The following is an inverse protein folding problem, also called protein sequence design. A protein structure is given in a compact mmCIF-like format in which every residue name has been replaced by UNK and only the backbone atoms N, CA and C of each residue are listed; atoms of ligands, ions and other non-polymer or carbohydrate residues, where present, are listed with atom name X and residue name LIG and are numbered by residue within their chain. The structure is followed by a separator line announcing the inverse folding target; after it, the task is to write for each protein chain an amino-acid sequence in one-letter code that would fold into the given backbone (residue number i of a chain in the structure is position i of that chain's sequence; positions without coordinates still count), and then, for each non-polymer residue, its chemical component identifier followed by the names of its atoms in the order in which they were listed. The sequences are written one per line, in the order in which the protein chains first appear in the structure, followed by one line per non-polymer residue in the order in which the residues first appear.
data_IF_050814713043
#
_entry.id   IF_050814713043
#
_cell.length_a   1.000
_cell.length_b   1.000
_cell.length_c   1.000
_cell.angle_alpha   90.00
_cell.angle_beta   90.00
_cell.angle_gamma   90.00
#
_symmetry.space_group_name_H-M   'P 1'
#
loop_
_entity.id
_entity.type
_entity.pdbx_description
1 polymer ?
2 polymer ?
3 non-polymer ?
4 non-polymer ?
5 water ?
#
# COMPACT_ATOMS: atom_id res chain seq x y z
N UNK A 2 -7.70 -13.15 12.19
CA UNK A 2 -8.94 -13.41 12.92
C UNK A 2 -9.78 -12.15 13.10
N UNK A 3 -11.10 -12.32 13.18
CA UNK A 3 -12.01 -11.21 13.39
C UNK A 3 -12.08 -10.88 14.89
N UNK A 4 -10.97 -10.36 15.43
CA UNK A 4 -10.80 -10.14 16.87
C UNK A 4 -11.13 -8.71 17.29
N UNK A 5 -10.36 -7.74 16.80
CA UNK A 5 -10.66 -6.33 17.05
C UNK A 5 -11.80 -5.95 16.11
N UNK A 6 -13.00 -6.30 16.54
CA UNK A 6 -14.19 -6.21 15.71
C UNK A 6 -15.43 -6.06 16.56
N UNK A 7 -16.22 -5.05 16.27
CA UNK A 7 -17.58 -4.97 16.76
C UNK A 7 -18.44 -5.74 15.76
N UNK A 8 -19.75 -5.54 15.80
CA UNK A 8 -20.63 -6.18 14.81
C UNK A 8 -20.61 -5.43 13.47
N UNK A 9 -20.23 -4.16 13.50
CA UNK A 9 -20.26 -3.31 12.30
C UNK A 9 -18.90 -3.08 11.64
N UNK A 10 -17.80 -3.36 12.35
CA UNK A 10 -16.47 -3.05 11.82
C UNK A 10 -15.37 -3.88 12.45
N UNK A 11 -14.44 -4.32 11.60
CA UNK A 11 -13.31 -5.15 11.98
C UNK A 11 -12.00 -4.48 11.57
N UNK A 12 -11.06 -4.31 12.50
CA UNK A 12 -9.73 -3.80 12.17
C UNK A 12 -8.82 -4.97 11.87
N UNK A 13 -8.45 -5.11 10.60
CA UNK A 13 -7.60 -6.22 10.14
C UNK A 13 -6.11 -5.97 10.33
N UNK A 14 -5.71 -4.72 10.19
CA UNK A 14 -4.29 -4.40 10.22
C UNK A 14 -4.03 -3.10 10.92
N UNK A 15 -2.87 -3.05 11.55
CA UNK A 15 -2.31 -1.85 12.15
C UNK A 15 -0.81 -2.12 12.11
N UNK A 16 -0.06 -1.12 11.64
CA UNK A 16 1.39 -1.18 11.61
C UNK A 16 1.98 0.22 11.61
N UNK A 17 3.12 0.35 12.27
CA UNK A 17 3.89 1.58 12.24
C UNK A 17 5.27 1.11 11.84
N UNK A 18 5.94 1.90 10.99
CA UNK A 18 7.17 1.44 10.39
C UNK A 18 8.13 2.57 10.09
N UNK A 19 9.37 2.19 9.80
CA UNK A 19 10.39 3.10 9.33
C UNK A 19 10.89 2.57 7.99
N UNK A 20 10.84 3.42 6.96
CA UNK A 20 11.31 3.01 5.63
C UNK A 20 12.51 3.83 5.21
N UNK A 21 13.57 3.14 4.84
CA UNK A 21 14.81 3.80 4.43
C UNK A 21 15.18 3.48 2.98
N UNK A 22 15.42 4.53 2.21
CA UNK A 22 15.80 4.39 0.81
C UNK A 22 17.32 4.39 0.67
N UNK A 23 17.89 3.23 0.31
CA UNK A 23 19.31 3.15 -0.05
C UNK A 23 19.55 3.92 -1.35
N UNK A 24 18.95 3.44 -2.43
CA UNK A 24 19.02 4.09 -3.75
C UNK A 24 17.61 4.12 -4.36
N UNK A 25 17.43 4.81 -5.51
CA UNK A 25 16.08 4.93 -6.09
C UNK A 25 15.34 3.61 -6.33
N UNK A 26 16.04 2.48 -6.32
CA UNK A 26 15.39 1.18 -6.53
C UNK A 26 15.40 0.26 -5.33
N UNK A 27 15.91 0.72 -4.19
CA UNK A 27 16.16 -0.16 -3.05
C UNK A 27 15.66 0.45 -1.74
N UNK A 28 14.76 -0.27 -1.09
CA UNK A 28 14.08 0.22 0.12
C UNK A 28 14.12 -0.83 1.20
N UNK A 29 14.42 -0.40 2.42
CA UNK A 29 14.38 -1.26 3.59
C UNK A 29 13.26 -0.77 4.49
N UNK A 30 12.42 -1.69 4.94
CA UNK A 30 11.31 -1.33 5.83
C UNK A 30 11.40 -2.11 7.14
N UNK A 31 11.30 -1.39 8.24
CA UNK A 31 11.32 -2.00 9.57
C UNK A 31 9.99 -1.72 10.27
N UNK A 32 9.38 -2.77 10.82
CA UNK A 32 8.09 -2.65 11.49
C UNK A 32 8.27 -2.51 13.01
N UNK A 33 7.68 -1.47 13.58
CA UNK A 33 7.72 -1.26 15.03
C UNK A 33 6.69 -2.12 15.73
N UNK A 34 5.44 -2.03 15.27
CA UNK A 34 4.37 -2.87 15.77
C UNK A 34 3.56 -3.35 14.59
N UNK A 35 2.85 -4.45 14.78
CA UNK A 35 1.89 -4.90 13.77
C UNK A 35 0.84 -5.81 14.38
N UNK A 36 -0.34 -5.74 13.77
CA UNK A 36 -1.37 -6.74 13.93
C UNK A 36 -1.65 -7.26 12.52
N UNK A 37 -1.98 -8.54 12.46
CA UNK A 37 -2.10 -9.22 11.20
C UNK A 37 -1.47 -10.58 11.40
N UNK A 38 -2.13 -11.60 10.85
CA UNK A 38 -1.59 -12.95 10.79
C UNK A 38 -2.31 -13.72 9.69
N UNK A 39 -1.83 -14.92 9.38
CA UNK A 39 -2.28 -15.67 8.20
C UNK A 39 -3.62 -16.42 8.34
N UNK A 40 -4.20 -16.40 9.54
CA UNK A 40 -5.45 -17.15 9.81
C UNK A 40 -6.70 -16.45 9.25
N UNK A 41 -7.70 -17.23 8.78
CA UNK A 41 -8.93 -16.66 8.22
C UNK A 41 -9.79 -15.91 9.25
N UNK A 42 -10.77 -15.14 8.75
CA UNK A 42 -11.62 -14.29 9.60
C UNK A 42 -12.36 -15.06 10.71
N UNK A 43 -12.83 -16.27 10.37
CA UNK A 43 -13.63 -17.07 11.30
C UNK A 43 -12.81 -17.81 12.37
N UNK A 44 -11.51 -17.56 12.43
CA UNK A 44 -10.63 -18.19 13.42
C UNK A 44 -10.81 -17.59 14.83
N UNK A 45 -11.28 -16.34 14.85
CA UNK A 45 -11.77 -15.62 16.05
C UNK A 45 -11.62 -16.37 17.39
N UNK A 46 -10.42 -16.32 18.02
CA UNK A 46 -10.22 -17.01 19.30
C UNK A 46 -10.90 -16.31 20.48
N UNK A 47 -11.04 -17.03 21.60
CA UNK A 47 -11.51 -16.40 22.84
C UNK A 47 -10.49 -15.36 23.31
N UNK A 48 -10.98 -14.16 23.59
CA UNK A 48 -10.14 -13.08 24.07
C UNK A 48 -10.35 -12.88 25.55
N UNK A 49 -9.25 -12.73 26.30
CA UNK A 49 -9.32 -12.43 27.73
C UNK A 49 -9.88 -11.03 27.96
N UNK A 50 -10.38 -10.79 29.17
CA UNK A 50 -11.05 -9.53 29.47
C UNK A 50 -10.22 -8.66 30.40
N UNK A 51 -10.42 -7.34 30.29
CA UNK A 51 -9.82 -6.39 31.20
C UNK A 51 -10.91 -5.45 31.71
N UNK A 52 -11.01 -5.37 33.03
CA UNK A 52 -11.87 -4.41 33.70
C UNK A 52 -11.37 -3.01 33.34
N UNK A 53 -12.20 -2.28 32.60
CA UNK A 53 -11.83 -0.98 32.05
C UNK A 53 -11.49 0.06 33.12
N UNK A 54 -12.03 -0.14 34.31
CA UNK A 54 -11.76 0.74 35.45
C UNK A 54 -10.27 0.74 35.81
N UNK A 55 -9.59 -0.36 35.48
CA UNK A 55 -8.16 -0.50 35.73
C UNK A 55 -7.26 0.33 34.81
N UNK A 56 -7.85 1.04 33.84
CA UNK A 56 -7.06 1.79 32.84
C UNK A 56 -7.53 3.24 32.66
N UNK A 57 -8.61 3.61 33.32
CA UNK A 57 -9.18 4.96 33.20
C UNK A 57 -8.19 6.11 33.42
N UNK A 58 -7.27 5.97 34.37
CA UNK A 58 -6.35 7.07 34.72
C UNK A 58 -5.19 7.27 33.73
N UNK A 59 -5.11 6.40 32.73
CA UNK A 59 -4.11 6.52 31.66
C UNK A 59 -4.67 7.23 30.42
N UNK A 60 -5.93 7.67 30.50
CA UNK A 60 -6.59 8.37 29.40
C UNK A 60 -7.36 9.58 29.91
N UNK A 61 -7.63 10.57 29.02
CA UNK A 61 -8.42 11.73 29.43
C UNK A 61 -9.82 11.28 29.88
N UNK A 62 -10.32 11.86 30.95
CA UNK A 62 -11.62 11.47 31.48
C UNK A 62 -12.59 12.66 31.61
N UNK A 63 -12.42 13.61 30.70
CA UNK A 63 -13.30 14.77 30.55
C UNK A 63 -14.60 14.31 29.87
N UNK A 64 -15.44 15.27 29.48
CA UNK A 64 -16.58 14.99 28.62
C UNK A 64 -16.09 14.49 27.26
N UNK A 65 -16.54 13.30 26.88
CA UNK A 65 -16.09 12.66 25.65
C UNK A 65 -14.85 11.79 25.85
N UNK A 66 -14.46 11.58 27.10
CA UNK A 66 -13.32 10.72 27.43
C UNK A 66 -13.69 9.24 27.39
N UNK A 67 -12.74 8.38 27.76
CA UNK A 67 -12.89 6.94 27.65
C UNK A 67 -14.10 6.39 28.42
N UNK A 68 -14.24 6.78 29.69
CA UNK A 68 -15.38 6.37 30.52
C UNK A 68 -16.71 6.75 29.88
N UNK A 69 -16.81 8.02 29.47
CA UNK A 69 -18.00 8.54 28.81
C UNK A 69 -18.35 7.70 27.57
N UNK A 70 -17.34 7.42 26.75
CA UNK A 70 -17.53 6.66 25.53
C UNK A 70 -17.98 5.23 25.80
N UNK A 71 -17.34 4.58 26.78
CA UNK A 71 -17.65 3.19 27.13
C UNK A 71 -19.06 3.01 27.67
N UNK A 72 -19.50 3.97 28.48
CA UNK A 72 -20.84 3.96 29.06
C UNK A 72 -21.92 4.20 28.01
N UNK A 73 -21.61 5.03 27.02
CA UNK A 73 -22.52 5.25 25.89
C UNK A 73 -22.61 4.03 24.98
N UNK A 74 -21.54 3.24 24.92
CA UNK A 74 -21.54 1.96 24.19
C UNK A 74 -21.50 2.09 22.67
N UNK A 75 -21.63 0.95 21.95
CA UNK A 75 -21.75 -0.40 22.50
C UNK A 75 -20.45 -0.88 23.14
N UNK A 76 -20.58 -1.53 24.29
CA UNK A 76 -19.42 -2.01 25.05
C UNK A 76 -18.64 -3.11 24.32
N UNK A 77 -19.30 -3.81 23.41
CA UNK A 77 -18.64 -4.82 22.58
C UNK A 77 -17.69 -4.25 21.51
N UNK A 78 -17.63 -2.92 21.41
CA UNK A 78 -16.71 -2.25 20.47
C UNK A 78 -15.37 -1.86 21.10
N UNK A 79 -15.20 -2.17 22.40
CA UNK A 79 -14.06 -1.67 23.17
C UNK A 79 -12.98 -2.71 23.45
N UNK A 80 -11.75 -2.37 23.07
CA UNK A 80 -10.64 -3.30 23.14
C UNK A 80 -9.38 -2.61 23.67
N UNK A 81 -8.51 -3.43 24.27
CA UNK A 81 -7.19 -3.01 24.72
C UNK A 81 -6.15 -3.87 24.03
N UNK A 82 -5.20 -3.22 23.36
CA UNK A 82 -4.09 -3.94 22.74
C UNK A 82 -2.79 -3.62 23.50
N UNK A 83 -2.07 -4.65 23.90
CA UNK A 83 -0.75 -4.45 24.45
C UNK A 83 0.28 -4.89 23.42
N UNK A 84 1.12 -3.95 23.01
CA UNK A 84 2.20 -4.23 22.07
C UNK A 84 3.53 -4.40 22.79
N UNK A 85 4.31 -5.39 22.34
CA UNK A 85 5.74 -5.42 22.59
C UNK A 85 6.44 -4.92 21.32
N UNK A 86 6.92 -3.68 21.35
CA UNK A 86 7.42 -3.01 20.16
C UNK A 86 8.85 -3.38 19.82
N UNK A 87 9.10 -3.57 18.53
CA UNK A 87 10.44 -3.87 18.02
C UNK A 87 11.17 -2.58 17.71
N UNK A 88 12.04 -2.16 18.63
CA UNK A 88 12.78 -0.90 18.48
C UNK A 88 14.20 -1.09 17.95
N UNK A 89 14.53 -2.30 17.52
CA UNK A 89 15.86 -2.58 17.01
C UNK A 89 16.02 -2.19 15.52
N UNK A 90 16.45 -0.95 15.29
CA UNK A 90 16.67 -0.43 13.94
C UNK A 90 18.15 -0.20 13.66
N UNK A 91 18.45 0.29 12.45
CA UNK A 91 19.81 0.65 12.04
C UNK A 91 20.01 2.17 12.03
N UNK A 96 20.69 6.71 4.29
CA UNK A 96 19.59 6.90 3.33
C UNK A 96 18.41 7.66 3.91
N UNK A 97 17.61 8.25 3.02
CA UNK A 97 16.44 9.04 3.41
C UNK A 97 15.38 8.20 4.12
N UNK A 98 14.72 8.80 5.11
CA UNK A 98 13.79 8.08 6.00
C UNK A 98 12.34 8.53 5.87
N UNK A 99 11.43 7.56 5.94
CA UNK A 99 10.01 7.84 6.05
C UNK A 99 9.39 7.04 7.19
N UNK A 100 8.76 7.75 8.13
CA UNK A 100 8.02 7.13 9.23
C UNK A 100 6.54 7.11 8.88
N UNK A 101 5.95 5.92 8.85
CA UNK A 101 4.57 5.77 8.41
C UNK A 101 3.73 4.88 9.30
N UNK A 102 2.40 5.08 9.22
CA UNK A 102 1.42 4.20 9.85
C UNK A 102 0.45 3.70 8.76
N UNK A 103 0.15 2.40 8.77
CA UNK A 103 -0.83 1.81 7.87
C UNK A 103 -1.88 1.02 8.64
N UNK A 104 -3.13 1.14 8.21
CA UNK A 104 -4.21 0.34 8.81
C UNK A 104 -5.28 -0.05 7.78
N UNK A 105 -6.08 -1.05 8.15
CA UNK A 105 -7.11 -1.60 7.28
C UNK A 105 -8.32 -2.03 8.11
N UNK A 106 -9.50 -1.74 7.59
CA UNK A 106 -10.77 -2.13 8.23
C UNK A 106 -11.70 -2.76 7.19
N UNK A 107 -12.61 -3.60 7.66
CA UNK A 107 -13.64 -4.20 6.82
C UNK A 107 -15.00 -4.13 7.50
N UNK A 108 -16.03 -3.92 6.70
CA UNK A 108 -17.41 -3.85 7.15
C UNK A 108 -18.33 -4.52 6.11
N UNK A 109 -19.48 -5.07 6.56
CA UNK A 109 -20.45 -5.54 5.57
C UNK A 109 -21.22 -4.36 4.93
N UNK A 110 -21.26 -3.22 5.60
CA UNK A 110 -21.97 -2.05 5.08
C UNK A 110 -21.06 -0.90 4.63
N UNK A 111 -21.61 -0.07 3.73
CA UNK A 111 -20.93 1.07 3.14
C UNK A 111 -21.17 2.30 3.98
N UNK A 112 -20.18 2.67 4.78
CA UNK A 112 -20.28 3.84 5.66
C UNK A 112 -19.21 4.84 5.30
N UNK A 113 -19.42 6.08 5.71
CA UNK A 113 -18.32 7.04 5.80
C UNK A 113 -17.89 7.02 7.27
N UNK A 114 -16.61 6.72 7.52
CA UNK A 114 -16.10 6.61 8.89
C UNK A 114 -15.08 7.71 9.24
N UNK A 115 -14.97 8.01 10.54
CA UNK A 115 -13.98 8.93 11.06
C UNK A 115 -13.08 8.21 12.06
N UNK A 116 -11.76 8.29 11.83
CA UNK A 116 -10.79 7.70 12.75
C UNK A 116 -10.05 8.78 13.53
N UNK A 117 -10.22 8.76 14.84
CA UNK A 117 -9.54 9.69 15.73
C UNK A 117 -8.44 8.96 16.50
N UNK A 118 -7.21 9.46 16.41
CA UNK A 118 -6.09 8.88 17.14
C UNK A 118 -5.45 9.92 18.06
N UNK A 119 -5.53 9.67 19.37
CA UNK A 119 -5.00 10.59 20.38
C UNK A 119 -3.84 9.95 21.12
N UNK A 120 -2.69 10.62 21.09
CA UNK A 120 -1.54 10.17 21.85
C UNK A 120 -1.63 10.81 23.23
N UNK A 121 -1.39 10.01 24.26
CA UNK A 121 -1.55 10.46 25.64
C UNK A 121 -0.28 10.26 26.45
N UNK A 122 0.09 11.31 27.19
CA UNK A 122 1.21 11.27 28.14
C UNK A 122 0.69 11.61 29.53
N UNK A 123 0.92 10.69 30.47
CA UNK A 123 0.37 10.79 31.84
C UNK A 123 -1.14 11.03 31.82
N UNK A 124 -1.82 10.32 30.93
CA UNK A 124 -3.27 10.41 30.77
C UNK A 124 -3.80 11.68 30.15
N UNK A 125 -2.89 12.51 29.63
CA UNK A 125 -3.26 13.79 29.01
C UNK A 125 -2.93 13.77 27.52
N UNK A 126 -3.86 14.26 26.71
CA UNK A 126 -3.69 14.31 25.25
C UNK A 126 -2.55 15.24 24.87
N UNK A 127 -1.59 14.71 24.11
CA UNK A 127 -0.47 15.52 23.63
C UNK A 127 -0.55 15.81 22.13
N UNK A 128 -1.26 14.96 21.38
CA UNK A 128 -1.40 15.15 19.94
C UNK A 128 -2.58 14.32 19.42
N UNK A 129 -3.30 14.87 18.47
CA UNK A 129 -4.43 14.18 17.84
C UNK A 129 -4.31 14.21 16.33
N UNK A 130 -4.73 13.13 15.70
CA UNK A 130 -4.89 13.07 14.25
C UNK A 130 -6.30 12.57 13.90
N UNK A 131 -6.98 13.26 13.00
CA UNK A 131 -8.33 12.90 12.56
C UNK A 131 -8.32 12.60 11.05
N UNK A 132 -8.92 11.47 10.65
CA UNK A 132 -8.98 11.06 9.24
C UNK A 132 -10.38 10.58 8.87
N UNK A 133 -10.86 10.99 7.70
CA UNK A 133 -12.15 10.53 7.17
C UNK A 133 -11.88 9.48 6.10
N UNK A 134 -12.50 8.31 6.22
CA UNK A 134 -12.24 7.22 5.27
C UNK A 134 -13.50 6.75 4.57
N UNK A 135 -13.37 6.47 3.27
CA UNK A 135 -14.46 6.00 2.43
C UNK A 135 -14.18 4.55 2.02
N UNK A 136 -15.24 3.84 1.65
CA UNK A 136 -15.16 2.41 1.36
C UNK A 136 -14.80 2.10 -0.08
N UNK A 137 -14.11 0.98 -0.28
CA UNK A 137 -14.03 0.36 -1.58
C UNK A 137 -14.72 -0.98 -1.48
N UNK A 138 -15.59 -1.28 -2.45
CA UNK A 138 -16.16 -2.60 -2.54
C UNK A 138 -15.07 -3.60 -2.95
N UNK A 139 -14.97 -4.70 -2.21
CA UNK A 139 -13.93 -5.71 -2.40
C UNK A 139 -14.43 -7.06 -1.89
N UNK A 140 -14.23 -8.09 -2.70
CA UNK A 140 -14.55 -9.49 -2.34
C UNK A 140 -15.80 -9.66 -1.47
N UNK A 141 -16.91 -9.05 -1.89
CA UNK A 141 -18.19 -9.20 -1.17
C UNK A 141 -18.40 -8.34 0.06
N UNK A 142 -17.47 -7.43 0.33
CA UNK A 142 -17.57 -6.52 1.49
C UNK A 142 -16.96 -5.14 1.18
N UNK A 143 -16.90 -4.28 2.19
CA UNK A 143 -16.34 -2.94 2.04
C UNK A 143 -15.01 -2.79 2.79
N UNK A 144 -14.01 -2.26 2.08
CA UNK A 144 -12.66 -2.08 2.64
C UNK A 144 -12.34 -0.61 2.85
N UNK A 145 -11.70 -0.32 3.98
CA UNK A 145 -11.25 1.02 4.34
C UNK A 145 -9.77 0.89 4.66
N UNK A 146 -8.95 1.73 4.06
CA UNK A 146 -7.53 1.61 4.23
C UNK A 146 -6.89 2.97 4.46
N UNK A 147 -5.94 3.01 5.40
CA UNK A 147 -5.01 4.12 5.53
C UNK A 147 -3.66 3.57 5.08
N UNK A 148 -3.15 4.13 3.99
CA UNK A 148 -1.94 3.66 3.35
C UNK A 148 -0.81 4.66 3.59
N UNK A 149 0.20 4.25 4.35
CA UNK A 149 1.40 5.08 4.61
C UNK A 149 1.09 6.50 5.07
N UNK A 150 0.21 6.65 6.05
CA UNK A 150 -0.04 7.95 6.64
C UNK A 150 1.23 8.39 7.38
N UNK A 151 1.67 9.66 7.17
CA UNK A 151 2.93 10.10 7.78
C UNK A 151 2.80 10.17 9.29
N UNK A 152 3.73 9.52 9.98
CA UNK A 152 3.77 9.57 11.45
C UNK A 152 4.06 11.00 11.87
N UNK A 153 3.28 11.53 12.81
CA UNK A 153 3.46 12.92 13.24
C UNK A 153 4.79 13.16 13.93
N UNK A 154 5.22 14.42 13.91
CA UNK A 154 6.52 14.81 14.42
C UNK A 154 6.75 14.44 15.87
N UNK A 155 5.71 14.61 16.70
CA UNK A 155 5.79 14.27 18.13
C UNK A 155 6.23 12.81 18.31
N UNK A 156 5.65 11.90 17.55
CA UNK A 156 5.96 10.49 17.62
C UNK A 156 7.31 10.11 17.03
N UNK A 157 7.71 10.77 15.94
CA UNK A 157 9.06 10.59 15.41
C UNK A 157 10.10 10.97 16.49
N UNK A 158 9.88 12.13 17.12
CA UNK A 158 10.78 12.61 18.18
C UNK A 158 10.78 11.69 19.41
N UNK A 159 9.60 11.18 19.78
CA UNK A 159 9.45 10.23 20.89
C UNK A 159 10.26 8.96 20.65
N UNK A 160 10.14 8.39 19.45
CA UNK A 160 10.91 7.20 19.08
C UNK A 160 12.44 7.44 19.13
N UNK A 161 12.87 8.62 18.69
CA UNK A 161 14.29 9.03 18.75
C UNK A 161 14.77 9.11 20.19
N UNK A 162 13.99 9.76 21.04
CA UNK A 162 14.33 9.90 22.46
C UNK A 162 14.41 8.57 23.20
N UNK A 163 13.48 7.65 22.91
CA UNK A 163 13.50 6.31 23.50
C UNK A 163 14.74 5.53 23.09
N UNK A 164 15.13 5.65 21.82
CA UNK A 164 16.29 4.91 21.31
C UNK A 164 17.62 5.42 21.87
N UNK A 165 17.68 6.67 22.29
CA UNK A 165 18.90 7.23 22.88
C UNK A 165 19.06 6.90 24.37
N UNK A 166 18.08 6.20 24.94
CA UNK A 166 18.18 5.74 26.33
C UNK A 166 19.13 4.54 26.41
N UNK A 167 20.05 4.56 27.40
CA UNK A 167 21.09 3.53 27.50
C UNK A 167 20.55 2.13 27.83
N UNK A 168 19.47 2.07 28.60
CA UNK A 168 18.95 0.78 29.08
C UNK A 168 17.50 0.53 28.70
N UNK A 169 17.20 -0.72 28.36
CA UNK A 169 15.85 -1.16 27.99
C UNK A 169 14.83 -0.98 29.13
N UNK A 170 15.26 -1.19 30.38
CA UNK A 170 14.34 -0.97 31.50
C UNK A 170 13.91 0.50 31.60
N UNK A 171 14.78 1.41 31.18
CA UNK A 171 14.48 2.85 31.20
C UNK A 171 13.43 3.21 30.15
N UNK A 172 13.54 2.61 28.97
CA UNK A 172 12.52 2.71 27.93
C UNK A 172 11.16 2.22 28.44
N UNK A 173 11.14 1.06 29.08
CA UNK A 173 9.91 0.54 29.68
C UNK A 173 9.31 1.48 30.72
N UNK A 174 10.19 2.10 31.51
CA UNK A 174 9.77 3.07 32.52
C UNK A 174 9.05 4.28 31.91
N UNK A 175 9.60 4.84 30.83
CA UNK A 175 8.93 5.92 30.07
C UNK A 175 7.57 5.45 29.53
N UNK A 176 7.54 4.22 29.02
CA UNK A 176 6.32 3.67 28.40
C UNK A 176 5.15 3.40 29.36
N UNK A 177 5.44 3.39 30.67
CA UNK A 177 4.41 3.20 31.70
C UNK A 177 3.35 4.30 31.70
N UNK A 178 3.70 5.44 31.12
CA UNK A 178 2.83 6.61 31.11
C UNK A 178 2.55 7.13 29.70
N UNK A 179 2.69 6.23 28.73
CA UNK A 179 2.45 6.54 27.33
C UNK A 179 1.32 5.64 26.85
N UNK A 180 0.25 6.24 26.34
CA UNK A 180 -0.84 5.46 25.75
C UNK A 180 -1.36 6.12 24.47
N UNK A 181 -2.06 5.33 23.67
CA UNK A 181 -2.75 5.82 22.49
C UNK A 181 -4.21 5.36 22.49
N UNK A 182 -5.14 6.27 22.19
CA UNK A 182 -6.55 5.93 22.08
C UNK A 182 -7.03 6.21 20.66
N UNK A 183 -7.64 5.19 20.07
CA UNK A 183 -8.18 5.27 18.72
C UNK A 183 -9.70 5.07 18.76
N UNK A 184 -10.46 6.06 18.28
CA UNK A 184 -11.91 5.94 18.17
C UNK A 184 -12.32 6.02 16.69
N UNK A 185 -13.04 5.01 16.22
CA UNK A 185 -13.58 4.97 14.87
C UNK A 185 -15.10 5.08 14.95
N UNK A 186 -15.65 6.09 14.29
CA UNK A 186 -17.07 6.39 14.38
C UNK A 186 -17.72 6.51 13.00
N UNK A 187 -18.97 6.08 12.90
CA UNK A 187 -19.80 6.35 11.72
C UNK A 187 -20.10 7.84 11.71
N UNK A 188 -19.62 8.53 10.68
CA UNK A 188 -19.75 9.99 10.61
C UNK A 188 -21.21 10.45 10.55
N UNK A 189 -22.09 9.60 10.01
CA UNK A 189 -23.50 9.96 9.88
C UNK A 189 -24.33 9.66 11.13
N UNK A 190 -24.14 8.48 11.71
CA UNK A 190 -24.91 8.09 12.89
C UNK A 190 -24.24 8.51 14.21
N UNK A 191 -22.95 8.84 14.12
CA UNK A 191 -22.11 9.15 15.29
C UNK A 191 -21.91 7.94 16.21
N UNK A 192 -22.25 6.74 15.71
CA UNK A 192 -22.06 5.52 16.45
C UNK A 192 -20.58 5.14 16.55
N UNK A 193 -20.17 4.73 17.76
CA UNK A 193 -18.84 4.19 18.01
C UNK A 193 -18.74 2.79 17.39
N UNK A 194 -17.90 2.67 16.36
CA UNK A 194 -17.72 1.41 15.64
C UNK A 194 -16.60 0.58 16.24
N UNK A 195 -15.55 1.26 16.68
CA UNK A 195 -14.43 0.64 17.38
C UNK A 195 -13.77 1.66 18.30
N UNK A 196 -13.27 1.17 19.43
CA UNK A 196 -12.47 1.96 20.35
C UNK A 196 -11.35 1.08 20.85
N UNK A 197 -10.12 1.47 20.54
CA UNK A 197 -8.96 0.67 20.85
C UNK A 197 -7.96 1.48 21.68
N UNK A 198 -7.69 1.01 22.90
CA UNK A 198 -6.65 1.54 23.76
C UNK A 198 -5.37 0.76 23.54
N UNK A 199 -4.24 1.47 23.43
CA UNK A 199 -2.96 0.82 23.19
C UNK A 199 -1.99 1.14 24.31
N UNK A 200 -1.25 0.12 24.75
CA UNK A 200 -0.16 0.28 25.70
C UNK A 200 1.04 -0.51 25.22
N UNK A 201 2.24 -0.08 25.63
CA UNK A 201 3.49 -0.51 25.02
C UNK A 201 4.55 -0.94 26.02
N UNK A 202 5.32 -1.95 25.62
CA UNK A 202 6.52 -2.37 26.32
C UNK A 202 7.55 -2.66 25.22
N UNK A 203 8.84 -2.64 25.55
CA UNK A 203 9.89 -2.95 24.57
C UNK A 203 10.00 -4.47 24.37
N UNK A 204 9.97 -4.93 23.12
CA UNK A 204 10.04 -6.37 22.85
C UNK A 204 11.41 -6.95 23.16
N UNK A 205 11.42 -8.19 23.67
CA UNK A 205 12.66 -8.96 23.86
C UNK A 205 12.63 -10.28 23.08
N UNK A 206 11.78 -10.36 22.06
CA UNK A 206 11.62 -11.57 21.27
C UNK A 206 12.52 -11.53 20.03
N UNK A 207 12.83 -12.69 19.45
CA UNK A 207 13.57 -12.73 18.19
C UNK A 207 12.66 -13.04 16.98
N UNK A 208 11.37 -13.18 17.25
CA UNK A 208 10.39 -13.42 16.19
C UNK A 208 9.57 -12.17 15.89
N UNK A 209 10.16 -11.01 16.17
CA UNK A 209 9.55 -9.73 15.90
C UNK A 209 8.69 -9.20 17.03
N UNK A 210 8.04 -8.07 16.77
CA UNK A 210 7.09 -7.48 17.70
C UNK A 210 5.94 -8.44 18.00
N UNK A 211 5.38 -8.34 19.20
CA UNK A 211 4.30 -9.23 19.63
C UNK A 211 3.14 -8.40 20.18
N UNK A 212 1.99 -9.04 20.37
CA UNK A 212 0.82 -8.37 20.94
C UNK A 212 -0.11 -9.33 21.69
N UNK A 213 -0.98 -8.76 22.53
CA UNK A 213 -2.12 -9.47 23.12
C UNK A 213 -3.31 -8.55 22.96
N UNK A 214 -4.46 -9.11 22.61
CA UNK A 214 -5.70 -8.33 22.47
C UNK A 214 -6.67 -8.70 23.60
N UNK A 215 -7.27 -7.70 24.22
CA UNK A 215 -8.23 -7.92 25.29
C UNK A 215 -9.53 -7.18 25.03
N UNK A 216 -10.64 -7.80 25.42
CA UNK A 216 -11.91 -7.11 25.47
C UNK A 216 -11.93 -6.24 26.72
N UNK A 217 -12.56 -5.07 26.62
CA UNK A 217 -12.73 -4.21 27.78
C UNK A 217 -14.14 -4.40 28.32
N UNK A 218 -14.23 -4.70 29.62
CA UNK A 218 -15.51 -5.00 30.29
C UNK A 218 -15.77 -4.07 31.48
N UNK A 219 -17.06 -3.90 31.83
CA UNK A 219 -17.44 -3.03 32.95
C UNK A 219 -17.03 -3.62 34.30
N UNK A 220 -17.09 -4.95 34.39
CA UNK A 220 -16.82 -5.71 35.62
C UNK A 220 -17.72 -5.27 36.78
N UNK B 3 4.04 16.40 -18.41
CA UNK B 3 2.80 15.65 -18.78
C UNK B 3 2.89 14.20 -18.32
N UNK B 4 1.77 13.47 -18.40
CA UNK B 4 1.68 12.15 -17.76
C UNK B 4 0.86 11.12 -18.55
N UNK B 5 0.82 9.89 -18.04
CA UNK B 5 -0.02 8.85 -18.59
C UNK B 5 -1.46 9.08 -18.11
N UNK B 6 -2.16 9.97 -18.82
CA UNK B 6 -3.53 10.36 -18.48
C UNK B 6 -4.32 10.63 -19.75
N UNK B 7 -5.50 10.04 -19.82
CA UNK B 7 -6.50 10.44 -20.81
C UNK B 7 -7.40 11.51 -20.16
N UNK B 8 -8.55 11.77 -20.75
CA UNK B 8 -9.53 12.70 -20.18
C UNK B 8 -10.21 12.06 -18.97
N UNK B 9 -10.18 10.73 -18.88
CA UNK B 9 -11.02 10.02 -17.90
C UNK B 9 -10.27 9.16 -16.90
N UNK B 10 -8.98 8.95 -17.14
CA UNK B 10 -8.18 8.15 -16.21
C UNK B 10 -6.70 8.49 -16.29
N UNK B 11 -6.09 8.61 -15.11
CA UNK B 11 -4.67 8.92 -14.96
C UNK B 11 -4.00 7.80 -14.20
N UNK B 12 -2.93 7.24 -14.77
CA UNK B 12 -2.11 6.30 -14.02
C UNK B 12 -0.97 7.05 -13.34
N UNK B 13 -1.08 7.23 -12.03
CA UNK B 13 -0.06 7.96 -11.28
C UNK B 13 1.08 7.09 -10.77
N UNK B 14 0.84 5.79 -10.64
CA UNK B 14 1.83 4.87 -10.08
C UNK B 14 1.81 3.52 -10.79
N UNK B 15 3.00 2.99 -11.07
CA UNK B 15 3.17 1.67 -11.63
C UNK B 15 4.54 1.16 -11.17
N UNK B 16 4.58 -0.05 -10.63
CA UNK B 16 5.89 -0.65 -10.32
C UNK B 16 5.86 -2.17 -10.29
N UNK B 17 7.01 -2.75 -10.60
CA UNK B 17 7.22 -4.18 -10.46
C UNK B 17 8.43 -4.35 -9.54
N UNK B 18 8.32 -5.27 -8.60
CA UNK B 18 9.30 -5.33 -7.52
C UNK B 18 9.55 -6.75 -7.02
N UNK B 19 10.67 -6.90 -6.31
CA UNK B 19 10.97 -8.11 -5.59
C UNK B 19 11.12 -7.70 -4.14
N UNK B 20 10.32 -8.32 -3.27
CA UNK B 20 10.43 -8.04 -1.85
C UNK B 20 10.96 -9.28 -1.11
N UNK B 21 11.96 -9.05 -0.26
CA UNK B 21 12.56 -10.14 0.52
C UNK B 21 12.49 -9.87 2.01
N UNK B 22 11.99 -10.86 2.74
CA UNK B 22 11.92 -10.81 4.19
C UNK B 22 13.22 -11.30 4.81
N UNK B 23 13.93 -10.39 5.49
CA UNK B 23 15.09 -10.77 6.29
C UNK B 23 14.62 -11.51 7.55
N UNK B 24 13.72 -10.86 8.30
CA UNK B 24 13.12 -11.41 9.50
C UNK B 24 11.68 -10.87 9.62
N UNK B 25 10.89 -11.33 10.61
CA UNK B 25 9.46 -10.98 10.63
C UNK B 25 9.14 -9.47 10.66
N UNK B 26 10.12 -8.64 10.98
CA UNK B 26 9.91 -7.19 11.01
C UNK B 26 10.74 -6.42 10.00
N UNK B 27 11.55 -7.11 9.20
CA UNK B 27 12.50 -6.45 8.29
C UNK B 27 12.34 -6.95 6.86
N UNK B 28 12.13 -6.00 5.93
CA UNK B 28 11.87 -6.30 4.52
C UNK B 28 12.71 -5.43 3.61
N UNK B 29 13.26 -6.04 2.57
CA UNK B 29 14.00 -5.31 1.53
C UNK B 29 13.21 -5.37 0.23
N UNK B 30 13.03 -4.22 -0.41
CA UNK B 30 12.33 -4.18 -1.69
C UNK B 30 13.21 -3.65 -2.81
N UNK B 31 13.23 -4.39 -3.92
CA UNK B 31 13.94 -3.97 -5.13
C UNK B 31 12.94 -3.69 -6.25
N UNK B 32 12.99 -2.48 -6.82
CA UNK B 32 12.12 -2.10 -7.94
C UNK B 32 12.79 -2.42 -9.28
N UNK B 33 12.14 -3.23 -10.12
CA UNK B 33 12.62 -3.50 -11.49
C UNK B 33 12.36 -2.33 -12.44
N UNK B 34 11.13 -1.83 -12.38
CA UNK B 34 10.72 -0.66 -13.16
C UNK B 34 9.73 0.15 -12.30
N UNK B 35 9.63 1.45 -12.56
CA UNK B 35 8.71 2.30 -11.79
C UNK B 35 8.37 3.58 -12.50
N UNK B 36 7.13 4.01 -12.31
CA UNK B 36 6.65 5.33 -12.69
C UNK B 36 5.98 5.90 -11.43
N UNK B 37 6.22 7.18 -11.16
CA UNK B 37 5.56 7.88 -10.08
C UNK B 37 6.13 7.56 -8.71
N UNK B 38 7.37 7.08 -8.68
CA UNK B 38 8.04 6.80 -7.41
C UNK B 38 8.40 8.09 -6.69
N UNK B 39 8.94 9.05 -7.43
CA UNK B 39 9.11 10.40 -6.89
C UNK B 39 7.95 11.27 -7.35
N UNK B 40 7.59 12.24 -6.51
CA UNK B 40 6.41 13.08 -6.72
C UNK B 40 6.44 13.86 -8.04
N UNK B 41 5.25 14.06 -8.68
CA UNK B 41 5.16 14.93 -9.85
C UNK B 41 5.70 16.34 -9.55
N UNK B 42 6.48 16.88 -10.48
CA UNK B 42 7.13 18.19 -10.26
C UNK B 42 6.96 19.17 -11.42
N UNK B 43 7.29 20.43 -11.15
CA UNK B 43 7.21 21.52 -12.11
C UNK B 43 7.99 21.25 -13.40
N UNK B 44 9.11 20.56 -13.26
CA UNK B 44 10.10 20.42 -14.35
C UNK B 44 9.99 19.13 -15.18
N UNK B 45 9.04 18.26 -14.86
CA UNK B 45 8.82 17.03 -15.64
C UNK B 45 8.75 17.33 -17.14
N UNK B 46 9.43 16.51 -17.97
CA UNK B 46 9.52 16.82 -19.40
C UNK B 46 8.19 16.72 -20.16
N UNK B 47 8.06 17.51 -21.23
CA UNK B 47 6.97 17.38 -22.19
C UNK B 47 7.05 15.99 -22.85
N UNK B 48 5.90 15.43 -23.25
CA UNK B 48 5.89 14.08 -23.86
C UNK B 48 6.03 14.12 -25.37
N UNK B 49 7.08 13.48 -25.88
CA UNK B 49 7.27 13.34 -27.33
C UNK B 49 6.25 12.35 -27.89
N UNK B 50 6.14 12.31 -29.21
CA UNK B 50 5.16 11.47 -29.89
C UNK B 50 5.82 10.35 -30.72
N UNK B 51 5.09 9.24 -30.85
CA UNK B 51 5.52 8.10 -31.66
C UNK B 51 4.37 7.74 -32.59
N UNK B 52 4.70 7.56 -33.87
CA UNK B 52 3.75 7.12 -34.88
C UNK B 52 3.48 5.64 -34.65
N UNK B 53 2.22 5.34 -34.33
CA UNK B 53 1.79 4.00 -33.93
C UNK B 53 1.98 2.93 -35.02
N UNK B 54 2.01 3.36 -36.29
CA UNK B 54 2.20 2.43 -37.41
C UNK B 54 3.60 1.80 -37.36
N UNK B 55 4.51 2.44 -36.65
CA UNK B 55 5.86 1.92 -36.43
C UNK B 55 5.92 0.72 -35.49
N UNK B 56 4.86 0.49 -34.71
CA UNK B 56 4.90 -0.53 -33.66
C UNK B 56 3.86 -1.63 -33.79
N UNK B 57 2.93 -1.51 -34.74
CA UNK B 57 1.84 -2.49 -34.90
C UNK B 57 2.30 -3.96 -34.87
N UNK B 58 3.43 -4.27 -35.52
CA UNK B 58 3.90 -5.66 -35.60
C UNK B 58 4.44 -6.24 -34.29
N UNK B 59 4.64 -5.39 -33.28
CA UNK B 59 5.16 -5.85 -31.99
C UNK B 59 4.04 -6.19 -31.00
N UNK B 60 2.79 -6.02 -31.44
CA UNK B 60 1.62 -6.20 -30.58
C UNK B 60 0.52 -6.97 -31.30
N UNK B 61 -0.38 -7.63 -30.53
CA UNK B 61 -1.42 -8.43 -31.18
C UNK B 61 -2.24 -7.57 -32.15
N UNK B 62 -2.55 -8.12 -33.31
CA UNK B 62 -3.35 -7.41 -34.29
C UNK B 62 -4.59 -8.22 -34.67
N UNK B 63 -5.23 -7.87 -35.80
CA UNK B 63 -6.55 -8.42 -36.16
C UNK B 63 -7.63 -7.89 -35.22
N UNK B 64 -8.64 -8.72 -34.93
CA UNK B 64 -9.82 -8.29 -34.17
C UNK B 64 -9.50 -8.04 -32.69
N UNK B 65 -9.72 -6.80 -32.26
CA UNK B 65 -9.49 -6.40 -30.88
C UNK B 65 -8.05 -6.07 -30.54
N UNK B 66 -7.18 -6.09 -31.56
CA UNK B 66 -5.77 -5.79 -31.38
C UNK B 66 -5.49 -4.31 -31.24
N UNK B 67 -4.20 -3.95 -31.27
CA UNK B 67 -3.78 -2.57 -31.04
C UNK B 67 -4.31 -1.58 -32.08
N UNK B 68 -4.22 -1.96 -33.35
CA UNK B 68 -4.74 -1.14 -34.46
C UNK B 68 -6.25 -0.91 -34.32
N UNK B 69 -6.99 -1.99 -34.13
CA UNK B 69 -8.44 -1.95 -33.92
C UNK B 69 -8.81 -1.03 -32.75
N UNK B 70 -8.10 -1.18 -31.63
CA UNK B 70 -8.34 -0.36 -30.43
C UNK B 70 -8.06 1.11 -30.65
N UNK B 71 -6.94 1.42 -31.32
CA UNK B 71 -6.54 2.79 -31.56
C UNK B 71 -7.53 3.55 -32.48
N UNK B 72 -8.01 2.87 -33.52
CA UNK B 72 -8.92 3.49 -34.48
C UNK B 72 -10.27 3.80 -33.85
N UNK B 73 -10.74 2.90 -32.97
CA UNK B 73 -11.95 3.15 -32.18
C UNK B 73 -11.74 4.31 -31.20
N UNK B 74 -10.54 4.43 -30.64
CA UNK B 74 -10.18 5.58 -29.83
C UNK B 74 -10.80 5.56 -28.43
N UNK B 75 -10.73 6.68 -27.70
CA UNK B 75 -10.15 7.96 -28.13
C UNK B 75 -8.62 7.90 -28.22
N UNK B 76 -8.06 8.66 -29.16
CA UNK B 76 -6.62 8.62 -29.44
C UNK B 76 -5.78 9.19 -28.29
N UNK B 77 -6.38 10.04 -27.45
CA UNK B 77 -5.67 10.63 -26.32
C UNK B 77 -5.46 9.67 -25.14
N UNK B 78 -5.97 8.45 -25.26
CA UNK B 78 -5.81 7.40 -24.25
C UNK B 78 -4.62 6.46 -24.52
N UNK B 79 -3.87 6.73 -25.59
CA UNK B 79 -2.84 5.79 -26.07
C UNK B 79 -1.41 6.27 -25.85
N UNK B 80 -0.62 5.43 -25.18
CA UNK B 80 0.75 5.77 -24.77
C UNK B 80 1.71 4.61 -25.00
N UNK B 81 2.98 4.94 -25.21
CA UNK B 81 4.06 3.96 -25.31
C UNK B 81 5.09 4.31 -24.24
N UNK B 82 5.42 3.34 -23.38
CA UNK B 82 6.41 3.51 -22.34
C UNK B 82 7.62 2.61 -22.64
N UNK B 83 8.80 3.20 -22.75
CA UNK B 83 10.02 2.41 -22.78
C UNK B 83 10.70 2.41 -21.43
N UNK B 84 10.85 1.21 -20.86
CA UNK B 84 11.56 1.04 -19.60
C UNK B 84 12.98 0.57 -19.83
N UNK B 85 13.90 1.12 -19.05
CA UNK B 85 15.20 0.52 -18.82
C UNK B 85 15.16 -0.10 -17.43
N UNK B 86 15.09 -1.42 -17.38
CA UNK B 86 14.83 -2.18 -16.16
C UNK B 86 16.09 -2.45 -15.33
N UNK B 87 15.96 -2.35 -14.01
CA UNK B 87 17.05 -2.62 -13.09
C UNK B 87 16.98 -4.08 -12.66
N UNK B 88 17.88 -4.89 -13.19
CA UNK B 88 17.87 -6.33 -12.91
C UNK B 88 18.91 -6.74 -11.85
N UNK B 89 19.64 -5.77 -11.32
CA UNK B 89 20.63 -6.05 -10.29
C UNK B 89 20.02 -6.29 -8.90
N UNK B 90 19.67 -7.55 -8.65
CA UNK B 90 19.05 -7.96 -7.39
C UNK B 90 20.08 -8.49 -6.38
N UNK B 91 19.59 -9.21 -5.37
CA UNK B 91 20.44 -9.71 -4.30
C UNK B 91 19.79 -10.89 -3.58
N UNK B 96 16.22 -15.90 2.05
CA UNK B 96 14.96 -15.61 2.74
C UNK B 96 13.76 -15.62 1.82
N UNK B 97 12.57 -15.55 2.41
CA UNK B 97 11.30 -15.55 1.69
C UNK B 97 11.23 -14.41 0.66
N UNK B 98 10.73 -14.71 -0.55
CA UNK B 98 10.66 -13.74 -1.64
C UNK B 98 9.26 -13.61 -2.22
N UNK B 99 8.84 -12.37 -2.51
CA UNK B 99 7.55 -12.10 -3.12
C UNK B 99 7.74 -11.17 -4.34
N UNK B 100 7.31 -11.65 -5.51
CA UNK B 100 7.33 -10.86 -6.74
C UNK B 100 5.95 -10.23 -6.95
N UNK B 101 5.91 -8.91 -7.08
CA UNK B 101 4.65 -8.19 -7.18
C UNK B 101 4.61 -7.04 -8.17
N UNK B 102 3.38 -6.62 -8.50
CA UNK B 102 3.14 -5.44 -9.34
C UNK B 102 2.09 -4.58 -8.62
N UNK B 103 2.36 -3.28 -8.55
CA UNK B 103 1.42 -2.33 -7.96
C UNK B 103 1.15 -1.20 -8.92
N UNK B 104 -0.10 -0.72 -8.89
CA UNK B 104 -0.47 0.43 -9.71
C UNK B 104 -1.62 1.21 -9.07
N UNK B 105 -1.72 2.48 -9.46
CA UNK B 105 -2.71 3.40 -8.88
C UNK B 105 -3.21 4.37 -9.93
N UNK B 106 -4.53 4.64 -9.89
CA UNK B 106 -5.19 5.43 -10.91
C UNK B 106 -6.17 6.38 -10.24
N UNK B 107 -6.45 7.48 -10.90
CA UNK B 107 -7.51 8.40 -10.46
C UNK B 107 -8.41 8.78 -11.63
N UNK B 108 -9.69 8.99 -11.34
CA UNK B 108 -10.65 9.49 -12.33
C UNK B 108 -11.60 10.53 -11.71
N UNK B 109 -12.11 11.48 -12.52
CA UNK B 109 -13.20 12.31 -11.99
C UNK B 109 -14.51 11.52 -11.89
N UNK B 110 -14.58 10.35 -12.53
CA UNK B 110 -15.79 9.54 -12.55
C UNK B 110 -15.75 8.29 -11.69
N UNK B 111 -16.90 7.96 -11.10
CA UNK B 111 -17.08 6.71 -10.37
C UNK B 111 -17.42 5.58 -11.34
N UNK B 112 -16.45 4.70 -11.59
CA UNK B 112 -16.59 3.62 -12.58
C UNK B 112 -16.21 2.25 -12.02
N UNK B 113 -16.65 1.20 -12.70
CA UNK B 113 -16.09 -0.13 -12.51
C UNK B 113 -15.16 -0.31 -13.70
N UNK B 114 -13.88 -0.56 -13.43
CA UNK B 114 -12.91 -0.70 -14.52
C UNK B 114 -12.37 -2.13 -14.62
N UNK B 115 -11.98 -2.51 -15.83
CA UNK B 115 -11.36 -3.81 -16.08
C UNK B 115 -9.98 -3.52 -16.63
N UNK B 116 -8.96 -4.13 -16.04
CA UNK B 116 -7.59 -3.96 -16.50
C UNK B 116 -7.09 -5.27 -17.09
N UNK B 117 -6.77 -5.25 -18.38
CA UNK B 117 -6.27 -6.42 -19.07
C UNK B 117 -4.77 -6.21 -19.35
N UNK B 118 -3.93 -7.16 -18.93
CA UNK B 118 -2.50 -7.08 -19.20
C UNK B 118 -2.05 -8.31 -19.99
N UNK B 119 -1.64 -8.10 -21.24
CA UNK B 119 -1.17 -9.18 -22.10
C UNK B 119 0.34 -9.13 -22.30
N UNK B 120 1.03 -10.20 -21.88
CA UNK B 120 2.46 -10.37 -22.12
C UNK B 120 2.63 -11.01 -23.48
N UNK B 121 3.44 -10.39 -24.34
CA UNK B 121 3.56 -10.82 -25.73
C UNK B 121 5.00 -11.18 -26.12
N UNK B 122 5.10 -12.14 -27.03
CA UNK B 122 6.37 -12.55 -27.62
C UNK B 122 6.17 -12.59 -29.13
N UNK B 123 7.02 -11.87 -29.87
CA UNK B 123 6.86 -11.69 -31.32
C UNK B 123 5.47 -11.15 -31.68
N UNK B 124 4.93 -10.28 -30.83
CA UNK B 124 3.62 -9.67 -31.09
C UNK B 124 2.41 -10.53 -30.76
N UNK B 125 2.64 -11.76 -30.28
CA UNK B 125 1.56 -12.68 -29.94
C UNK B 125 1.47 -12.91 -28.44
N UNK B 126 0.24 -12.91 -27.92
CA UNK B 126 -0.02 -13.13 -26.50
C UNK B 126 0.51 -14.48 -26.04
N UNK B 127 1.13 -14.49 -24.85
CA UNK B 127 1.60 -15.71 -24.20
C UNK B 127 0.82 -15.98 -22.92
N UNK B 128 0.59 -14.92 -22.13
CA UNK B 128 -0.27 -14.99 -20.96
C UNK B 128 -1.06 -13.68 -20.84
N UNK B 129 -2.26 -13.77 -20.28
CA UNK B 129 -3.05 -12.58 -19.96
C UNK B 129 -3.46 -12.61 -18.50
N UNK B 130 -3.65 -11.44 -17.93
CA UNK B 130 -4.12 -11.28 -16.56
C UNK B 130 -5.21 -10.20 -16.58
N UNK B 131 -6.37 -10.51 -16.01
CA UNK B 131 -7.50 -9.59 -16.00
C UNK B 131 -7.95 -9.30 -14.56
N UNK B 132 -8.11 -8.02 -14.25
CA UNK B 132 -8.51 -7.59 -12.91
C UNK B 132 -9.67 -6.60 -13.03
N UNK B 133 -10.65 -6.74 -12.14
CA UNK B 133 -11.76 -5.79 -12.07
C UNK B 133 -11.56 -4.93 -10.83
N UNK B 134 -11.67 -3.62 -10.99
CA UNK B 134 -11.39 -2.73 -9.88
C UNK B 134 -12.53 -1.77 -9.65
N UNK B 135 -12.87 -1.62 -8.37
CA UNK B 135 -13.93 -0.71 -7.95
C UNK B 135 -13.33 0.58 -7.38
N UNK B 136 -14.09 1.66 -7.43
CA UNK B 136 -13.61 2.98 -7.03
C UNK B 136 -13.68 3.26 -5.52
N UNK B 137 -12.83 4.18 -5.06
CA UNK B 137 -12.94 4.72 -3.70
C UNK B 137 -13.03 6.23 -3.82
N UNK B 138 -13.99 6.83 -3.12
CA UNK B 138 -14.14 8.29 -3.14
C UNK B 138 -12.96 8.95 -2.43
N UNK B 139 -12.44 10.03 -3.00
CA UNK B 139 -11.22 10.67 -2.50
C UNK B 139 -11.15 12.15 -2.95
N UNK B 140 -11.52 13.06 -2.04
CA UNK B 140 -11.50 14.52 -2.26
C UNK B 140 -12.17 14.98 -3.56
N UNK B 141 -13.36 14.47 -3.84
CA UNK B 141 -14.09 14.90 -5.02
C UNK B 141 -13.74 14.17 -6.30
N UNK B 142 -12.85 13.19 -6.21
CA UNK B 142 -12.57 12.32 -7.37
C UNK B 142 -12.53 10.88 -6.89
N UNK B 143 -12.19 9.95 -7.77
CA UNK B 143 -12.23 8.54 -7.45
C UNK B 143 -10.87 7.89 -7.71
N UNK B 144 -10.48 7.01 -6.79
CA UNK B 144 -9.20 6.32 -6.94
C UNK B 144 -9.35 4.82 -7.05
N UNK B 145 -8.41 4.22 -7.78
CA UNK B 145 -8.40 2.80 -8.04
C UNK B 145 -6.98 2.32 -7.74
N UNK B 146 -6.88 1.15 -7.11
CA UNK B 146 -5.58 0.64 -6.71
C UNK B 146 -5.51 -0.85 -7.01
N UNK B 147 -4.43 -1.26 -7.66
CA UNK B 147 -4.06 -2.66 -7.77
C UNK B 147 -2.83 -2.81 -6.89
N UNK B 148 -3.01 -3.42 -5.72
CA UNK B 148 -2.02 -3.36 -4.66
C UNK B 148 -1.31 -4.69 -4.46
N UNK B 149 -0.01 -4.70 -4.71
CA UNK B 149 0.83 -5.90 -4.51
C UNK B 149 0.17 -7.14 -5.12
N UNK B 150 -0.26 -7.00 -6.36
CA UNK B 150 -0.76 -8.10 -7.16
C UNK B 150 0.42 -9.05 -7.43
N UNK B 151 0.26 -10.34 -7.05
CA UNK B 151 1.34 -11.30 -7.25
C UNK B 151 1.72 -11.40 -8.72
N UNK B 152 3.00 -11.24 -9.01
CA UNK B 152 3.51 -11.44 -10.37
C UNK B 152 3.37 -12.91 -10.70
N UNK B 153 2.90 -13.20 -11.91
CA UNK B 153 2.56 -14.56 -12.30
C UNK B 153 3.82 -15.36 -12.63
N UNK B 154 3.74 -16.68 -12.43
CA UNK B 154 4.84 -17.61 -12.64
C UNK B 154 5.65 -17.37 -13.92
N UNK B 155 4.95 -17.14 -15.04
CA UNK B 155 5.62 -16.91 -16.31
C UNK B 155 6.63 -15.76 -16.26
N UNK B 156 6.27 -14.67 -15.60
CA UNK B 156 7.14 -13.51 -15.53
C UNK B 156 8.28 -13.69 -14.52
N UNK B 157 7.98 -14.37 -13.42
CA UNK B 157 8.99 -14.71 -12.42
C UNK B 157 10.04 -15.60 -13.10
N UNK B 158 9.57 -16.64 -13.80
CA UNK B 158 10.43 -17.52 -14.58
C UNK B 158 11.25 -16.77 -15.64
N UNK B 159 10.59 -15.83 -16.33
CA UNK B 159 11.23 -15.02 -17.37
C UNK B 159 12.38 -14.16 -16.83
N UNK B 160 12.16 -13.55 -15.66
CA UNK B 160 13.18 -12.72 -15.01
C UNK B 160 14.40 -13.55 -14.62
N UNK B 161 14.17 -14.75 -14.11
CA UNK B 161 15.26 -15.66 -13.74
C UNK B 161 16.13 -15.99 -14.96
N UNK B 162 15.48 -16.38 -16.04
CA UNK B 162 16.16 -16.76 -17.29
C UNK B 162 16.96 -15.63 -17.94
N UNK B 163 16.46 -14.40 -17.82
CA UNK B 163 17.20 -13.22 -18.29
C UNK B 163 18.52 -13.07 -17.55
N UNK B 164 18.46 -13.14 -16.21
CA UNK B 164 19.64 -13.04 -15.35
C UNK B 164 20.68 -14.13 -15.61
N UNK B 165 20.21 -15.31 -16.03
CA UNK B 165 21.09 -16.44 -16.33
C UNK B 165 21.76 -16.36 -17.72
N UNK B 166 21.59 -15.23 -18.40
CA UNK B 166 22.35 -14.93 -19.61
C UNK B 166 23.62 -14.18 -19.20
N UNK B 167 24.75 -14.45 -19.90
CA UNK B 167 26.03 -13.87 -19.50
C UNK B 167 26.14 -12.35 -19.68
N UNK B 168 25.66 -11.86 -20.83
CA UNK B 168 25.90 -10.49 -21.25
C UNK B 168 24.63 -9.66 -21.35
N UNK B 169 24.75 -8.35 -21.12
CA UNK B 169 23.62 -7.44 -21.17
C UNK B 169 23.09 -7.20 -22.59
N UNK B 170 23.98 -7.10 -23.58
CA UNK B 170 23.56 -6.94 -24.97
C UNK B 170 22.73 -8.14 -25.43
N UNK B 171 22.98 -9.30 -24.82
CA UNK B 171 22.20 -10.52 -25.05
C UNK B 171 20.81 -10.43 -24.41
N UNK B 172 20.76 -9.84 -23.22
CA UNK B 172 19.49 -9.54 -22.54
C UNK B 172 18.65 -8.58 -23.40
N UNK B 173 19.30 -7.55 -23.94
CA UNK B 173 18.64 -6.60 -24.84
C UNK B 173 18.10 -7.23 -26.14
N UNK B 174 18.81 -8.23 -26.67
CA UNK B 174 18.37 -8.94 -27.87
C UNK B 174 17.13 -9.79 -27.64
N UNK B 175 17.09 -10.50 -26.51
CA UNK B 175 15.89 -11.21 -26.06
C UNK B 175 14.71 -10.22 -25.93
N UNK B 176 14.97 -9.07 -25.31
CA UNK B 176 13.93 -8.08 -25.03
C UNK B 176 13.38 -7.36 -26.27
N UNK B 177 14.10 -7.46 -27.38
CA UNK B 177 13.65 -6.89 -28.66
C UNK B 177 12.39 -7.53 -29.22
N UNK B 178 12.01 -8.68 -28.69
CA UNK B 178 10.81 -9.39 -29.18
C UNK B 178 9.80 -9.66 -28.06
N UNK B 179 9.97 -8.92 -26.97
CA UNK B 179 9.12 -9.06 -25.81
C UNK B 179 8.38 -7.75 -25.58
N UNK B 180 7.06 -7.81 -25.49
CA UNK B 180 6.26 -6.61 -25.20
C UNK B 180 5.14 -6.92 -24.21
N UNK B 181 4.58 -5.86 -23.63
CA UNK B 181 3.41 -5.97 -22.76
C UNK B 181 2.39 -4.92 -23.19
N UNK B 182 1.12 -5.32 -23.29
CA UNK B 182 0.04 -4.39 -23.63
C UNK B 182 -0.99 -4.38 -22.49
N UNK B 183 -1.27 -3.18 -21.96
CA UNK B 183 -2.25 -3.04 -20.86
C UNK B 183 -3.40 -2.20 -21.38
N UNK B 184 -4.63 -2.69 -21.26
CA UNK B 184 -5.80 -1.94 -21.70
C UNK B 184 -6.75 -1.78 -20.51
N UNK B 185 -7.11 -0.53 -20.20
CA UNK B 185 -8.04 -0.28 -19.07
C UNK B 185 -9.33 0.26 -19.65
N UNK B 186 -10.44 -0.41 -19.33
CA UNK B 186 -11.73 -0.06 -19.91
C UNK B 186 -12.81 0.15 -18.86
N UNK B 187 -13.75 1.05 -19.18
CA UNK B 187 -14.94 1.20 -18.36
C UNK B 187 -15.82 0.00 -18.67
N UNK B 188 -16.04 -0.85 -17.67
CA UNK B 188 -16.80 -2.09 -17.89
C UNK B 188 -18.25 -1.86 -18.39
N UNK B 189 -18.90 -0.82 -17.86
CA UNK B 189 -20.27 -0.43 -18.24
C UNK B 189 -20.36 0.00 -19.71
N UNK B 190 -19.54 0.97 -20.09
CA UNK B 190 -19.64 1.64 -21.38
C UNK B 190 -18.73 1.04 -22.46
N UNK B 191 -17.81 0.17 -22.04
CA UNK B 191 -16.75 -0.38 -22.90
C UNK B 191 -15.81 0.66 -23.54
N UNK B 192 -15.80 1.90 -23.03
CA UNK B 192 -14.84 2.92 -23.49
C UNK B 192 -13.41 2.58 -23.04
N UNK B 193 -12.45 2.76 -23.95
CA UNK B 193 -11.03 2.65 -23.61
C UNK B 193 -10.60 3.85 -22.79
N UNK B 194 -10.24 3.61 -21.54
CA UNK B 194 -9.80 4.65 -20.64
C UNK B 194 -8.29 4.95 -20.75
N UNK B 195 -7.50 3.90 -20.89
CA UNK B 195 -6.05 4.00 -21.09
C UNK B 195 -5.60 2.76 -21.84
N UNK B 196 -4.66 2.95 -22.78
CA UNK B 196 -4.01 1.81 -23.43
C UNK B 196 -2.54 2.09 -23.45
N UNK B 197 -1.75 1.21 -22.83
CA UNK B 197 -0.32 1.48 -22.67
C UNK B 197 0.50 0.31 -23.21
N UNK B 198 1.33 0.59 -24.20
CA UNK B 198 2.26 -0.40 -24.75
C UNK B 198 3.62 -0.26 -24.07
N UNK B 199 4.18 -1.36 -23.61
CA UNK B 199 5.47 -1.33 -22.93
C UNK B 199 6.53 -2.13 -23.67
N UNK B 200 7.72 -1.55 -23.76
CA UNK B 200 8.90 -2.17 -24.38
C UNK B 200 10.08 -1.95 -23.44
N UNK B 201 11.08 -2.83 -23.52
CA UNK B 201 12.12 -2.89 -22.50
C UNK B 201 13.56 -2.98 -23.02
N UNK B 202 14.47 -2.40 -22.25
CA UNK B 202 15.91 -2.67 -22.31
C UNK B 202 16.43 -2.85 -20.90
N UNK B 203 17.66 -3.36 -20.77
CA UNK B 203 18.33 -3.46 -19.47
C UNK B 203 19.02 -2.14 -19.17
N UNK B 204 18.84 -1.65 -17.94
CA UNK B 204 19.44 -0.40 -17.51
C UNK B 204 20.96 -0.51 -17.28
N UNK B 205 21.68 0.55 -17.64
CA UNK B 205 23.10 0.69 -17.32
C UNK B 205 23.34 1.96 -16.50
N UNK B 206 22.26 2.52 -15.96
CA UNK B 206 22.31 3.77 -15.20
C UNK B 206 22.82 3.54 -13.78
N UNK B 207 23.43 4.58 -13.22
CA UNK B 207 23.88 4.55 -11.83
C UNK B 207 22.72 4.87 -10.89
N UNK B 208 21.76 5.62 -11.39
CA UNK B 208 20.63 6.13 -10.60
C UNK B 208 19.36 5.28 -10.71
N UNK B 209 19.55 3.99 -11.03
CA UNK B 209 18.46 3.02 -11.07
C UNK B 209 17.68 2.97 -12.38
N UNK B 210 16.52 2.31 -12.32
CA UNK B 210 15.63 2.16 -13.47
C UNK B 210 15.18 3.50 -14.04
N UNK B 211 14.93 3.53 -15.34
CA UNK B 211 14.53 4.76 -16.05
C UNK B 211 13.38 4.48 -17.03
N UNK B 212 12.77 5.55 -17.54
CA UNK B 212 11.71 5.43 -18.53
C UNK B 212 11.61 6.65 -19.45
N UNK B 213 11.08 6.44 -20.66
CA UNK B 213 10.59 7.52 -21.48
C UNK B 213 9.14 7.20 -21.81
N UNK B 214 8.28 8.21 -21.78
CA UNK B 214 6.85 8.03 -22.08
C UNK B 214 6.52 8.82 -23.33
N UNK B 215 5.75 8.20 -24.22
CA UNK B 215 5.37 8.80 -25.49
C UNK B 215 3.87 8.73 -25.71
N UNK B 216 3.31 9.76 -26.36
CA UNK B 216 1.95 9.69 -26.87
C UNK B 216 1.97 8.94 -28.19
N UNK B 217 1.05 7.98 -28.37
CA UNK B 217 0.91 7.29 -29.66
C UNK B 217 -0.04 8.08 -30.56
N UNK B 218 0.45 8.46 -31.73
CA UNK B 218 -0.33 9.29 -32.67
C UNK B 218 -0.49 8.60 -34.03
N UNK B 219 -1.48 9.06 -34.79
CA UNK B 219 -1.83 8.47 -36.09
C UNK B 219 -0.81 8.78 -37.19
N UNK B 220 -0.09 9.89 -37.05
CA UNK B 220 0.90 10.30 -38.05
C UNK B 220 2.31 9.81 -37.71
N UNK C 2 1.44 1.63 39.78
CA UNK C 2 2.13 0.79 38.79
C UNK C 2 1.23 -0.26 38.18
N UNK C 4 1.96 -3.23 37.32
CA UNK C 4 2.19 -4.52 37.98
C UNK C 4 1.27 -4.76 39.17
N UNK C 5 0.61 -3.72 39.76
CA UNK C 5 -0.28 -3.93 40.91
C UNK C 5 -1.73 -3.87 40.48
N UNK C 6 -2.02 -3.60 39.18
CA UNK C 6 -3.38 -3.53 38.66
C UNK C 6 -3.94 -4.91 38.45
N UNK C 7 -5.29 -5.07 38.53
CA UNK C 7 -5.95 -6.35 38.32
C UNK C 7 -5.99 -6.56 36.82
N UNK C 10 -2.66 -12.66 33.67
CA UNK C 10 -1.23 -13.02 33.73
C UNK C 10 -0.53 -12.77 32.40
N UNK C 11 -1.21 -13.02 31.26
CA UNK C 11 -0.64 -12.85 29.91
C UNK C 11 -0.13 -11.44 29.67
N UNK C 12 -0.74 -10.39 30.30
CA UNK C 12 -0.32 -8.99 30.12
C UNK C 12 1.17 -8.80 30.37
N UNK C 14 3.45 -11.42 29.95
CA UNK C 14 4.20 -12.52 29.35
C UNK C 14 4.21 -12.31 27.85
N UNK C 15 5.36 -11.84 27.30
CA UNK C 15 5.46 -11.59 25.87
C UNK C 15 5.27 -12.89 25.10
N UNK C 16 4.29 -13.06 24.15
CA UNK C 16 4.14 -14.30 23.40
C UNK C 16 5.41 -14.66 22.67
N UNK D 2 14.59 -3.52 -38.80
CA UNK D 2 15.01 -3.61 -37.40
C UNK D 2 14.57 -2.39 -36.62
N UNK D 4 16.10 -0.45 -34.36
CA UNK D 4 16.98 0.72 -34.44
C UNK D 4 16.83 1.54 -35.70
N UNK D 5 16.30 0.98 -36.82
CA UNK D 5 16.19 1.79 -38.05
C UNK D 5 14.82 2.43 -38.26
N UNK D 6 13.80 2.11 -37.42
CA UNK D 6 12.44 2.67 -37.54
C UNK D 6 12.38 4.15 -37.18
N UNK D 7 11.33 4.89 -37.60
CA UNK D 7 11.20 6.33 -37.30
C UNK D 7 10.66 6.50 -35.88
N UNK D 10 15.01 10.36 -31.08
CA UNK D 10 16.34 9.95 -30.62
C UNK D 10 16.32 9.48 -29.19
N UNK D 11 15.49 10.11 -28.31
CA UNK D 11 15.38 9.73 -26.88
C UNK D 11 15.08 8.25 -26.71
N UNK D 12 14.41 7.57 -27.67
CA UNK D 12 14.07 6.15 -27.58
C UNK D 12 15.31 5.28 -27.43
N UNK D 14 18.22 6.47 -25.99
CA UNK D 14 19.10 7.18 -25.06
C UNK D 14 18.51 7.08 -23.65
N UNK D 15 19.02 6.17 -22.78
CA UNK D 15 18.52 5.98 -21.40
C UNK D 15 18.64 7.30 -20.64
N UNK D 16 17.61 7.83 -19.91
CA UNK D 16 17.73 9.10 -19.18
C UNK D 16 18.83 9.08 -18.14
#
# INVERSE_FOLDING_TARGET
GPRSVASSKLWMLEFSAFLEQQQDPDTYNKHLFVHIGQSSPSYSDPYLEAVDIRQIYDKFPEKKGGLKDLFERGPSNAFFLVKFWADLNTNIEDEGSSFYGVSSQYESPENMIITCSTKVCSFGKQVVEKVETEYARYENGHYSYRIHRSPLCEYMINFIHKLKHLPEKYMMNSVLENFTILQVVTNRDTQETLLCIAYVFEVSASEHGAQHHIYRLVKE
GPRSVASSKLWMLEFSAFLEQQQDPDTYNKHLFVHIGQSSPSYSDPYLEAVDIRQIYDKFPEKKGGLKDLFERGPSNAFFLVKFWADLNTNIEDEGSSFYGVSSQYESPENMIITCSTKVCSFGKQVVEKVETEYARYENGHYSYRIHRSPLCEYMINFIHKLKHLPEKYMMNSVLENFTILQVVTNRDTQETLLCIAYVFEVSASEHGAQHHIYRLVKE
XPXRLRKXXDSFXKEPX
XPXRLRKXXDSFXKEPX
#
